data_IF_488743403434
#
_entry.id   IF_488743403434
#
_cell.length_a   1.000
_cell.length_b   1.000
_cell.length_c   1.000
_cell.angle_alpha   90.00
_cell.angle_beta   90.00
_cell.angle_gamma   90.00
#
_symmetry.space_group_name_H-M   'P 1'
#
loop_
_entity.id
_entity.type
_entity.pdbx_description
1 polymer ?
#
# COMPACT_ATOMS: atom_id res chain seq x y z
N UNK A 1 20.35 21.83 -61.16
CA UNK A 1 20.13 20.83 -59.46
C UNK A 1 18.91 19.83 -59.86
N UNK A 2 19.68 18.32 -59.73
CA UNK A 2 19.33 17.50 -59.31
C UNK A 2 18.45 17.40 -58.13
N UNK A 3 17.04 16.87 -58.18
CA UNK A 3 16.50 16.95 -56.68
C UNK A 3 16.58 15.46 -56.00
N UNK A 4 17.03 15.47 -54.99
CA UNK A 4 17.46 14.51 -54.08
C UNK A 4 15.97 13.43 -53.97
N UNK A 5 15.94 12.22 -53.99
CA UNK A 5 15.15 11.17 -54.29
C UNK A 5 14.33 11.28 -52.78
N UNK A 6 13.25 11.51 -52.97
CA UNK A 6 12.38 11.33 -51.59
C UNK A 6 11.70 10.26 -51.28
N UNK A 7 11.42 9.46 -50.45
CA UNK A 7 10.85 8.51 -50.29
C UNK A 7 9.53 8.67 -50.14
N UNK A 8 8.79 7.97 -50.43
CA UNK A 8 7.06 8.24 -50.50
C UNK A 8 6.39 6.88 -49.81
N UNK A 9 5.46 6.93 -48.86
CA UNK A 9 4.71 6.09 -48.09
C UNK A 9 3.89 5.55 -48.99
N UNK A 10 2.85 4.61 -49.00
CA UNK A 10 1.92 3.98 -49.50
C UNK A 10 0.57 4.75 -49.86
N UNK A 11 0.23 5.98 -49.16
CA UNK A 11 -0.84 7.16 -49.90
C UNK A 11 0.09 7.94 -50.44
N UNK A 12 1.31 8.05 -50.88
CA UNK A 12 1.80 8.99 -51.84
C UNK A 12 3.00 10.43 -50.91
N UNK A 13 2.42 10.12 -49.81
CA UNK A 13 3.16 11.57 -49.04
C UNK A 13 4.70 10.92 -48.37
N UNK A 14 5.80 11.85 -48.13
CA UNK A 14 6.98 11.79 -48.19
C UNK A 14 6.84 11.07 -46.63
N UNK A 15 7.74 9.83 -46.46
CA UNK A 15 7.88 9.32 -45.12
C UNK A 15 8.51 9.29 -44.15
N UNK A 16 8.85 10.51 -44.07
CA UNK A 16 9.47 11.39 -42.72
C UNK A 16 8.11 11.84 -41.84
N UNK A 17 7.10 11.96 -43.18
CA UNK A 17 5.99 12.86 -41.60
C UNK A 17 5.02 11.54 -41.93
N UNK A 18 5.07 10.37 -42.69
CA UNK A 18 4.38 8.97 -41.89
C UNK A 18 4.73 8.50 -40.67
N UNK A 19 6.05 8.68 -40.73
CA UNK A 19 6.98 7.80 -39.43
C UNK A 19 7.26 8.78 -38.62
N UNK A 20 6.81 9.65 -37.96
CA UNK A 20 6.82 10.75 -36.60
C UNK A 20 5.63 9.58 -36.15
N UNK A 21 5.75 9.68 -34.81
CA UNK A 21 5.12 9.14 -33.52
C UNK A 21 4.38 10.06 -33.37
N UNK A 22 2.63 9.68 -33.85
CA UNK A 22 1.65 10.69 -33.61
C UNK A 22 1.10 11.00 -32.47
N UNK A 23 1.22 10.15 -31.33
CA UNK A 23 1.37 10.38 -30.17
C UNK A 23 1.28 12.03 -29.57
N UNK A 24 2.46 12.47 -30.22
CA UNK A 24 2.82 13.51 -29.78
C UNK A 24 2.63 15.05 -31.37
N UNK A 25 1.83 14.40 -32.14
CA UNK A 25 1.72 15.43 -33.53
C UNK A 25 0.87 16.07 -33.19
N UNK A 26 0.87 16.95 -34.33
CA UNK A 26 -0.63 18.04 -34.57
C UNK A 26 -1.72 17.64 -34.34
N UNK A 27 -2.40 16.55 -34.38
CA UNK A 27 -3.49 15.68 -34.01
C UNK A 27 -4.32 16.20 -32.23
N UNK A 28 -5.44 16.24 -32.62
CA UNK A 28 -6.32 17.19 -31.44
C UNK A 28 -5.70 18.45 -31.32
N UNK A 29 -5.44 19.06 -32.37
CA UNK A 29 -5.12 20.86 -32.41
C UNK A 29 -3.78 21.00 -32.21
N UNK A 30 -2.58 20.50 -31.98
CA UNK A 30 -1.74 20.49 -31.38
C UNK A 30 -1.09 20.54 -29.59
N UNK A 31 -2.76 20.14 -29.25
CA UNK A 31 -2.20 20.13 -27.54
C UNK A 31 -1.08 19.11 -27.00
N UNK A 32 -0.26 17.99 -27.70
CA UNK A 32 0.32 17.08 -27.94
C UNK A 32 1.82 17.34 -28.38
N UNK A 33 2.07 18.85 -28.58
CA UNK A 33 2.97 19.07 -29.04
C UNK A 33 4.30 19.79 -28.89
N UNK A 34 3.63 20.05 -27.20
CA UNK A 34 4.41 20.54 -26.44
C UNK A 34 4.34 19.76 -24.99
N UNK A 35 3.86 18.30 -25.08
CA UNK A 35 4.18 17.29 -24.21
C UNK A 35 5.28 16.69 -23.71
N UNK A 36 5.81 16.90 -22.86
CA UNK A 36 7.43 16.75 -22.43
C UNK A 36 7.13 15.99 -20.77
N UNK A 37 6.50 15.06 -20.82
CA UNK A 37 6.32 14.52 -19.22
C UNK A 37 7.72 14.17 -18.71
N UNK A 38 7.74 14.30 -17.42
CA UNK A 38 9.20 14.21 -16.74
C UNK A 38 9.10 12.67 -16.58
N UNK A 39 10.99 12.05 -16.41
CA UNK A 39 10.55 10.54 -16.01
C UNK A 39 11.09 10.68 -14.76
N UNK A 40 9.89 9.74 -14.08
CA UNK A 40 9.74 9.68 -12.81
C UNK A 40 9.25 8.22 -12.59
N UNK A 41 9.47 8.19 -10.92
CA UNK A 41 8.73 6.66 -10.67
C UNK A 41 7.55 6.52 -10.61
N UNK A 42 6.78 5.43 -10.23
CA UNK A 42 5.34 5.49 -10.49
C UNK A 42 4.94 5.99 -8.96
N UNK A 43 5.73 6.12 -7.77
CA UNK A 43 5.67 6.67 -6.59
C UNK A 43 5.78 8.18 -7.10
N UNK A 44 6.68 8.69 -7.34
CA UNK A 44 6.66 10.11 -7.66
C UNK A 44 6.05 11.15 -8.59
N UNK A 45 5.40 10.31 -9.31
CA UNK A 45 3.97 10.72 -10.48
C UNK A 45 3.25 10.68 -9.42
N UNK A 46 2.47 10.20 -8.42
CA UNK A 46 1.56 10.32 -7.56
C UNK A 46 1.70 11.29 -6.65
N UNK A 47 2.43 11.68 -5.89
CA UNK A 47 3.24 12.33 -4.87
C UNK A 47 2.40 14.14 -4.87
N UNK A 48 2.12 14.14 -6.45
CA UNK A 48 1.37 15.83 -6.69
C UNK A 48 -0.24 16.38 -6.59
N UNK A 49 -1.02 14.48 -6.12
CA UNK A 49 -1.91 14.45 -6.64
C UNK A 49 -2.65 13.50 -5.08
N UNK A 50 -1.53 13.04 -4.49
CA UNK A 50 -1.93 11.80 -3.09
C UNK A 50 -2.76 12.65 -2.23
N UNK A 51 -2.51 13.64 -1.63
CA UNK A 51 -3.05 14.75 -0.72
C UNK A 51 -4.65 14.94 -0.90
N UNK A 52 -5.00 15.54 -1.94
CA UNK A 52 -5.81 15.72 -3.00
C UNK A 52 -6.65 14.58 -2.83
N UNK A 53 -6.53 13.07 -3.71
CA UNK A 53 -6.88 12.28 -3.85
C UNK A 53 -7.03 11.45 -2.25
N UNK A 54 -6.60 11.68 -1.60
CA UNK A 54 -7.02 11.56 -0.11
C UNK A 54 -7.52 11.93 0.92
N UNK A 55 -7.65 13.22 0.06
CA UNK A 55 -8.71 14.28 1.04
C UNK A 55 -9.76 13.95 0.41
N UNK A 56 -10.23 14.12 -0.13
CA UNK A 56 -11.56 13.80 -1.59
C UNK A 56 -11.51 11.90 -1.08
N UNK A 57 -11.07 10.97 -0.39
CA UNK A 57 -11.35 9.90 -0.59
C UNK A 57 -12.33 9.30 0.46
N UNK A 58 -11.24 10.39 2.09
CA UNK A 58 -11.82 10.91 3.54
C UNK A 58 -12.97 11.50 3.30
N UNK A 59 -13.58 12.48 2.51
CA UNK A 59 -14.60 12.92 2.69
C UNK A 59 -15.99 11.84 1.80
N UNK A 60 -15.74 11.85 1.02
CA UNK A 60 -16.27 10.27 0.24
C UNK A 60 -16.77 8.96 1.40
N UNK A 61 -15.90 8.45 1.92
CA UNK A 61 -16.22 7.54 3.12
C UNK A 61 -16.67 7.94 4.66
N UNK A 62 -16.31 8.98 4.82
CA UNK A 62 -17.04 9.77 5.74
C UNK A 62 -18.75 10.34 5.55
N UNK A 63 -18.78 10.68 4.10
CA UNK A 63 -20.37 11.23 3.76
C UNK A 63 -21.32 10.13 2.54
N UNK A 64 -20.63 9.37 2.67
CA UNK A 64 -21.15 8.42 1.35
C UNK A 64 -21.46 6.45 2.07
N UNK A 65 -23.03 6.45 2.17
CA UNK A 65 -23.15 4.94 3.43
C UNK A 65 -22.50 3.66 2.60
N UNK A 66 -22.85 3.72 1.16
CA UNK A 66 -22.47 2.91 0.15
C UNK A 66 -21.11 2.79 0.45
N UNK A 67 -19.89 3.95 0.18
CA UNK A 67 -18.52 3.88 0.59
C UNK A 67 -18.30 3.27 1.84
N UNK A 68 -18.77 3.82 2.92
CA UNK A 68 -18.24 3.26 4.19
C UNK A 68 -18.66 1.99 4.73
N UNK A 69 -19.90 1.41 3.82
CA UNK A 69 -20.26 -0.20 3.80
C UNK A 69 -19.33 -1.11 2.87
N UNK A 70 -18.76 -0.38 1.80
CA UNK A 70 -17.70 -1.14 0.99
C UNK A 70 -16.23 -1.53 1.51
N UNK A 71 -15.78 -0.27 2.95
CA UNK A 71 -14.61 -0.51 3.81
C UNK A 71 -15.30 -1.55 4.75
N UNK A 72 -16.35 -1.46 5.01
CA UNK A 72 -16.55 -2.51 6.18
C UNK A 72 -16.53 -3.96 5.30
N UNK A 73 -17.09 -4.38 4.59
CA UNK A 73 -16.97 -5.61 3.48
C UNK A 73 -15.85 -5.52 3.36
N UNK A 74 -14.65 -4.86 3.17
CA UNK A 74 -13.30 -5.29 2.65
C UNK A 74 -12.22 -5.42 3.89
N UNK A 75 -12.75 -5.12 4.75
CA UNK A 75 -12.05 -5.29 6.16
C UNK A 75 -12.13 -6.51 6.83
N UNK A 76 -13.74 -7.17 6.75
CA UNK A 76 -14.31 -8.17 6.52
C UNK A 76 -13.62 -9.28 5.64
N UNK A 77 -13.72 -9.21 4.62
CA UNK A 77 -13.35 -10.37 3.93
C UNK A 77 -11.41 -10.86 4.06
N UNK A 78 -10.53 -9.67 4.54
CA UNK A 78 -9.19 -9.56 4.95
C UNK A 78 -9.31 -10.18 6.16
N UNK A 79 -9.71 -9.63 6.87
CA UNK A 79 -9.58 -9.99 8.25
C UNK A 79 -10.12 -10.95 9.02
N UNK A 80 -11.59 -11.17 8.60
CA UNK A 80 -12.54 -11.53 9.21
C UNK A 80 -12.81 -11.66 10.77
N UNK A 81 -13.47 -12.49 11.62
CA UNK A 81 -13.38 -12.28 12.94
C UNK A 81 -12.09 -12.50 13.84
N UNK A 82 -10.76 -13.15 13.53
CA UNK A 82 -9.85 -13.28 14.30
C UNK A 82 -8.65 -13.59 13.10
N UNK A 83 -7.98 -12.88 13.11
CA UNK A 83 -6.70 -12.22 12.74
C UNK A 83 -5.33 -13.51 13.19
N UNK A 84 -5.68 -14.83 12.58
CA UNK A 84 -4.64 -15.94 13.45
C UNK A 84 -3.38 -16.22 12.69
N UNK A 85 -2.19 -16.55 12.98
CA UNK A 85 -0.94 -17.08 12.87
C UNK A 85 -1.45 -18.52 12.27
N UNK A 86 -0.80 -18.68 10.97
CA UNK A 86 -0.83 -20.03 10.46
C UNK A 86 1.19 -20.62 10.30
N UNK A 87 1.75 -21.20 11.22
CA UNK A 87 2.64 -21.64 11.13
C UNK A 87 3.15 -22.59 10.21
N UNK A 88 3.87 -22.58 9.05
CA UNK A 88 4.16 -23.82 8.31
C UNK A 88 5.77 -23.62 8.07
N UNK A 89 6.66 -24.18 8.98
CA UNK A 89 7.95 -23.89 8.83
C UNK A 89 8.41 -25.40 8.28
N UNK A 90 9.33 -25.56 7.19
CA UNK A 90 9.59 -26.46 6.32
C UNK A 90 10.52 -27.53 7.54
N UNK A 91 9.98 -28.31 8.42
CA UNK A 91 10.19 -29.09 9.26
C UNK A 91 11.30 -30.07 8.90
N UNK A 92 10.91 -30.23 7.72
CA UNK A 92 12.29 -31.77 7.25
C UNK A 92 13.32 -31.09 6.92
N UNK A 93 13.17 -30.39 6.03
CA UNK A 93 14.32 -29.25 6.43
C UNK A 93 15.75 -28.99 7.45
N UNK A 94 14.51 -28.50 9.08
CA UNK A 94 15.09 -28.34 9.95
C UNK A 94 15.43 -29.65 10.63
N UNK A 95 15.50 -30.84 9.87
CA UNK A 95 15.27 -32.09 10.70
C UNK A 95 14.59 -32.47 12.33
N UNK A 96 13.78 -31.56 11.99
CA UNK A 96 13.12 -32.25 13.70
C UNK A 96 11.95 -33.16 12.62
N UNK A 97 11.36 -34.17 13.79
CA UNK A 97 10.57 -35.42 13.73
C UNK A 97 8.97 -35.17 13.72
N UNK A 98 8.04 -35.44 13.03
CA UNK A 98 7.23 -35.08 12.77
C UNK A 98 6.02 -34.59 14.18
N UNK A 99 6.08 -35.22 15.01
CA UNK A 99 4.94 -35.18 16.10
C UNK A 99 5.98 -33.88 17.36
N UNK A 100 7.34 -33.64 17.53
CA UNK A 100 8.16 -32.78 17.71
C UNK A 100 7.53 -31.18 16.88
N UNK A 101 7.75 -31.66 15.43
CA UNK A 101 6.88 -30.37 14.76
C UNK A 101 5.27 -29.92 15.09
N UNK A 102 4.53 -30.57 15.16
CA UNK A 102 2.92 -30.64 15.53
C UNK A 102 3.04 -29.96 17.35
N UNK A 103 3.90 -30.30 17.64
CA UNK A 103 3.65 -29.76 19.29
C UNK A 103 4.13 -28.87 19.46
N UNK A 104 5.25 -28.58 18.32
CA UNK A 104 6.62 -26.75 18.43
C UNK A 104 5.50 -25.96 17.64
N UNK A 105 4.64 -26.22 16.36
CA UNK A 105 3.54 -25.21 16.27
C UNK A 105 2.61 -25.10 16.66
N UNK A 106 1.99 -25.78 17.58
CA UNK A 106 0.47 -25.81 18.90
C UNK A 106 1.38 -24.74 19.76
N UNK A 107 2.37 -25.16 20.36
CA UNK A 107 3.26 -24.09 21.07
C UNK A 107 3.40 -22.40 20.75
N UNK A 108 3.45 -22.25 19.42
CA UNK A 108 4.12 -21.45 18.59
C UNK A 108 2.77 -20.57 18.58
N UNK A 109 1.35 -21.12 18.04
CA UNK A 109 0.08 -20.22 17.68
C UNK A 109 -0.17 -20.29 18.99
N UNK A 110 -0.24 -20.65 20.15
CA UNK A 110 -0.76 -20.40 21.21
C UNK A 110 0.11 -19.06 22.00
N UNK A 111 1.11 -19.29 21.80
CA UNK A 111 1.74 -18.29 22.33
C UNK A 111 1.59 -16.68 21.77
N UNK A 112 1.27 -17.04 19.92
CA UNK A 112 1.16 -15.45 19.50
C UNK A 112 -0.34 -15.61 19.97
N UNK A 113 -1.35 -16.21 19.87
CA UNK A 113 -2.87 -15.98 20.20
C UNK A 113 -2.68 -14.80 21.77
N UNK A 114 -1.73 -15.53 22.62
CA UNK A 114 -1.52 -15.06 23.67
C UNK A 114 -0.90 -13.30 23.99
N UNK A 115 0.02 -13.35 23.07
CA UNK A 115 0.28 -12.11 22.55
C UNK A 115 -0.60 -11.08 21.90
N UNK A 116 -1.18 -11.30 20.78
CA UNK A 116 -1.94 -10.59 20.03
C UNK A 116 -3.50 -10.16 20.65
N UNK A 117 -3.89 -11.19 20.90
CA UNK A 117 -5.25 -11.23 20.88
C UNK A 117 -5.76 -11.43 22.83
N UNK A 118 -4.98 -10.74 24.08
CA UNK A 118 -4.76 -11.48 25.36
C UNK A 118 -6.36 -10.44 26.07
N UNK A 119 -6.82 -10.32 27.15
CA UNK A 119 -8.04 -9.74 27.58
C UNK A 119 -7.87 -8.07 28.00
N UNK A 120 -6.43 -7.81 27.49
CA UNK A 120 -5.67 -6.60 28.20
C UNK A 120 -4.55 -6.31 27.21
N UNK A 121 -5.01 -6.61 25.75
CA UNK A 121 -4.34 -6.00 24.19
C UNK A 121 -2.70 -5.76 24.63
N UNK A 122 -1.95 -6.15 24.43
CA UNK A 122 -0.91 -6.17 24.87
C UNK A 122 0.00 -5.69 23.80
N UNK A 123 -0.24 -6.29 22.07
CA UNK A 123 0.28 -5.56 21.21
C UNK A 123 0.38 -4.01 20.88
N UNK A 124 -0.42 -3.69 21.36
CA UNK A 124 -0.74 -1.97 20.86
C UNK A 124 0.37 -1.48 22.36
N UNK A 125 1.11 -0.31 21.62
CA UNK A 125 1.60 0.63 22.56
C UNK A 125 0.77 1.48 23.13
N UNK A 126 -0.60 1.44 22.93
CA UNK A 126 -1.31 2.70 23.64
C UNK A 126 -1.93 1.40 24.49
N UNK A 127 -2.49 0.01 24.24
CA UNK A 127 -2.91 -0.96 25.41
C UNK A 127 -4.34 -0.26 25.11
N UNK A 128 -5.13 -0.48 23.71
CA UNK A 128 -6.37 -0.56 23.67
C UNK A 128 -7.24 -1.14 22.13
N UNK A 129 -6.33 -1.55 21.93
CA UNK A 129 -6.36 -2.40 20.75
C UNK A 129 -6.00 -4.12 20.67
N UNK A 130 -6.68 -5.34 19.91
CA UNK A 130 -6.04 -6.90 19.98
C UNK A 130 -5.36 -6.28 18.80
N UNK A 131 -4.65 -7.24 18.40
CA UNK A 131 -4.16 -7.46 17.14
C UNK A 131 -4.72 -7.37 16.08
N UNK A 132 -5.75 -8.35 16.10
CA UNK A 132 -7.57 -8.16 15.01
C UNK A 132 -7.52 -6.93 14.85
N UNK A 133 -7.98 -6.32 16.12
CA UNK A 133 -8.44 -4.40 15.62
C UNK A 133 -7.48 -3.63 14.91
N UNK A 134 -6.11 -3.94 15.16
CA UNK A 134 -5.28 -2.93 14.30
C UNK A 134 -4.73 -3.68 13.23
N UNK A 135 -4.82 -5.30 12.97
CA UNK A 135 -4.69 -5.35 11.62
C UNK A 135 -5.93 -4.52 10.80
N UNK A 136 -7.19 -4.77 11.06
CA UNK A 136 -8.34 -3.84 10.98
C UNK A 136 -8.51 -2.95 10.44
N UNK A 137 -7.70 -2.04 10.91
CA UNK A 137 -7.36 -0.81 11.33
C UNK A 137 -6.42 -0.39 9.75
N UNK A 138 -5.37 -1.37 9.87
CA UNK A 138 -4.52 -1.08 9.33
C UNK A 138 -5.28 -1.25 7.40
N UNK A 139 -6.01 -2.59 7.55
CA UNK A 139 -6.39 -2.68 6.12
C UNK A 139 -8.09 -1.29 5.68
N UNK A 140 -8.47 -0.85 7.36
CA UNK A 140 -9.15 0.39 6.65
C UNK A 140 -8.43 1.31 6.61
N UNK A 141 -7.37 2.05 6.73
CA UNK A 141 -6.71 2.68 6.18
C UNK A 141 -6.26 2.77 5.16
N UNK A 142 -5.17 1.83 4.90
CA UNK A 142 -4.70 1.52 3.12
C UNK A 142 -5.95 1.14 2.17
N UNK A 143 -7.53 1.12 2.37
CA UNK A 143 -8.61 0.85 1.71
C UNK A 143 -7.89 2.70 0.54
N UNK A 144 -8.61 3.72 1.67
CA UNK A 144 -8.54 4.76 1.38
C UNK A 144 -7.18 5.92 1.64
N UNK A 145 -6.79 5.68 2.45
CA UNK A 145 -5.18 6.20 2.53
C UNK A 145 -3.93 5.94 1.40
N UNK A 146 -4.43 4.30 1.32
CA UNK A 146 -3.61 3.88 0.63
C UNK A 146 -2.46 3.37 0.88
N UNK A 147 -1.64 3.80 2.33
CA UNK A 147 -0.68 3.41 3.19
C UNK A 147 -0.78 2.97 4.63
N UNK A 148 -0.53 2.48 5.00
CA UNK A 148 -0.40 2.28 6.46
C UNK A 148 1.21 2.36 6.90
N UNK A 149 1.32 3.45 8.57
CA UNK A 149 2.79 3.29 8.93
C UNK A 149 2.40 3.22 10.50
N UNK A 150 3.17 1.97 10.88
CA UNK A 150 3.71 1.73 12.26
C UNK A 150 5.18 2.09 12.66
N UNK A 151 5.23 1.89 13.75
CA UNK A 151 6.44 2.55 14.42
C UNK A 151 6.54 1.02 15.56
N UNK A 152 7.34 0.21 15.74
CA UNK A 152 7.57 -0.64 16.49
C UNK A 152 8.41 0.29 18.05
N UNK A 153 7.55 -0.24 18.82
CA UNK A 153 8.28 -0.10 20.11
C UNK A 153 8.37 -1.26 20.92
N UNK A 154 9.38 -0.85 22.33
CA UNK A 154 10.37 -1.88 22.79
C UNK A 154 9.74 -1.36 24.46
N UNK A 155 8.81 -2.05 24.92
CA UNK A 155 8.27 -1.66 26.20
C UNK A 155 9.52 -2.72 27.01
N UNK A 156 10.36 -1.94 27.84
CA UNK A 156 11.69 -2.01 28.31
C UNK A 156 11.15 -2.38 29.64
N UNK A 157 10.03 -1.73 30.43
CA UNK A 157 9.39 -1.95 32.04
C UNK A 157 8.27 -3.22 32.08
N UNK A 158 8.11 -4.10 31.30
CA UNK A 158 7.43 -4.86 31.08
C UNK A 158 8.32 -6.23 31.51
N UNK A 159 7.15 -7.09 32.49
CA UNK A 159 7.69 -8.57 33.24
C UNK A 159 7.24 -9.26 31.93
N UNK A 160 6.35 -8.99 31.23
CA UNK A 160 6.00 -9.86 30.17
C UNK A 160 7.13 -10.71 29.42
N UNK A 161 6.35 -11.90 28.58
CA UNK A 161 7.46 -12.65 27.74
C UNK A 161 7.51 -12.04 26.67
N UNK A 162 6.93 -10.74 25.73
CA UNK A 162 6.53 -10.25 24.92
C UNK A 162 6.26 -9.22 24.87
N UNK A 163 7.72 -8.53 25.29
CA UNK A 163 7.57 -6.70 24.93
C UNK A 163 7.80 -5.85 23.31
N UNK A 164 7.78 -6.32 22.79
CA UNK A 164 7.63 -5.91 21.52
C UNK A 164 5.91 -4.86 21.37
N UNK A 165 5.65 -3.44 21.10
CA UNK A 165 4.48 -3.32 21.00
C UNK A 165 4.40 -2.60 19.25
N UNK A 166 3.47 -1.84 19.18
CA UNK A 166 3.52 -1.29 17.95
C UNK A 166 2.62 -0.44 18.21
N UNK A 167 2.59 1.45 17.28
CA UNK A 167 2.06 2.08 17.15
C UNK A 167 1.40 2.49 16.25
N UNK A 168 0.32 2.59 15.72
CA UNK A 168 -0.33 2.83 14.83
C UNK A 168 -0.19 4.65 14.31
N UNK A 169 0.61 4.75 13.02
CA UNK A 169 0.80 6.42 12.89
C UNK A 169 -0.14 6.91 11.58
N UNK A 170 -0.61 7.95 11.86
CA UNK A 170 -1.54 8.10 10.35
C UNK A 170 -0.57 8.66 9.29
N UNK A 171 -1.14 8.23 8.08
CA UNK A 171 -0.43 8.75 6.92
C UNK A 171 -0.29 10.08 6.49
N UNK A 172 -1.17 10.66 7.37
CA UNK A 172 -1.36 12.07 6.92
C UNK A 172 -0.28 12.75 7.71
N UNK A 173 0.26 12.37 8.48
CA UNK A 173 1.47 12.86 9.52
C UNK A 173 3.06 12.27 9.15
N UNK A 174 2.86 11.70 7.88
CA UNK A 174 4.02 11.02 7.43
C UNK A 174 4.28 12.13 5.83
N UNK A 175 5.46 12.42 5.50
CA UNK A 175 5.93 13.18 4.35
C UNK A 175 6.87 12.77 3.73
N UNK A 176 6.91 12.33 2.64
CA UNK A 176 8.54 12.36 2.12
C UNK A 176 9.12 13.89 1.72
N UNK A 177 10.31 13.97 2.59
CA UNK A 177 11.30 15.06 1.87
C UNK A 177 11.43 15.34 0.96
N UNK A 178 11.46 16.65 0.51
CA UNK A 178 12.07 17.30 -1.25
C UNK A 178 10.55 16.81 -2.11
N UNK A 179 9.82 16.53 -2.03
CA UNK A 179 8.34 16.11 -3.01
C UNK A 179 7.62 17.30 -2.34
N UNK A 180 7.67 18.10 -1.36
CA UNK A 180 6.92 19.37 -1.28
C UNK A 180 6.66 20.22 -2.08
N UNK A 181 5.46 20.66 -2.65
CA UNK A 181 4.68 22.27 -2.50
C UNK A 181 4.52 21.73 -0.62
N UNK A 182 5.01 23.03 0.54
CA UNK A 182 4.68 22.99 1.85
C UNK A 182 3.56 23.02 1.82
N UNK A 183 2.73 22.79 3.25
CA UNK A 183 1.79 23.35 3.97
C UNK A 183 1.58 23.84 3.91
N UNK A 184 -0.03 24.48 2.51
CA UNK A 184 -0.16 26.12 2.58
C UNK A 184 -1.60 25.68 3.32
#
# INVERSE_FOLDING_TARGET
MKRAPVLIDVNGQPLRESMSYSGGGVGFGGQMAEWVPPVESADAALLPSLRLGNARADDLVRNNGIAANAIEIHKDHIVGHMFRLSYRPNWRYLGMNEADFHAFVEEVETAWQEYCDPVFGTIDAEGKRTFTEFIREGVGVHAFNGEIFVQPAWDAESTGLFRTKFKAISPKRVDTPGHSLGNR
#
